data_IF_738890109137
#
_entry.id   IF_738890109137
#
_cell.length_a   1.000
_cell.length_b   1.000
_cell.length_c   1.000
_cell.angle_alpha   90.00
_cell.angle_beta   90.00
_cell.angle_gamma   90.00
#
_symmetry.space_group_name_H-M   'P 1'
#
loop_
_entity.id
_entity.type
_entity.pdbx_description
1 polymer ?
#
# COMPACT_ATOMS: atom_id res chain seq x y z
N UNK A 1 4.93 41.21 -68.14
CA UNK A 1 5.99 40.64 -68.10
C UNK A 1 6.57 41.07 -66.29
N UNK A 2 7.27 40.09 -65.75
CA UNK A 2 7.63 40.17 -64.34
C UNK A 2 7.41 38.48 -64.25
N UNK A 3 8.42 37.98 -63.81
CA UNK A 3 8.99 36.82 -63.46
C UNK A 3 8.79 36.11 -61.59
N UNK A 4 8.73 34.70 -61.84
CA UNK A 4 8.87 34.05 -60.67
C UNK A 4 7.97 34.36 -59.41
N UNK A 5 8.01 33.18 -58.73
CA UNK A 5 8.76 32.23 -58.23
C UNK A 5 7.57 31.16 -56.98
N UNK A 6 8.11 29.88 -57.59
CA UNK A 6 7.29 28.35 -57.18
C UNK A 6 7.37 28.43 -55.87
N UNK A 7 6.94 28.65 -54.51
CA UNK A 7 6.45 28.40 -53.15
C UNK A 7 6.04 26.92 -53.06
N UNK A 8 6.88 25.76 -52.94
CA UNK A 8 6.69 24.52 -52.28
C UNK A 8 6.28 24.40 -51.02
N UNK A 9 5.05 24.37 -50.65
CA UNK A 9 4.75 23.83 -49.21
C UNK A 9 5.39 23.37 -48.26
N UNK A 10 6.25 23.08 -47.07
CA UNK A 10 6.93 22.19 -46.31
C UNK A 10 5.37 20.96 -46.43
N UNK A 11 5.78 20.01 -46.58
CA UNK A 11 5.00 18.67 -46.19
C UNK A 11 5.20 18.11 -44.60
N UNK A 12 4.35 18.51 -44.11
CA UNK A 12 3.56 18.66 -42.36
C UNK A 12 4.10 16.78 -42.85
N UNK A 13 4.19 15.93 -42.23
CA UNK A 13 4.22 14.26 -41.77
C UNK A 13 3.06 14.35 -40.65
N UNK A 14 1.69 13.32 -41.84
CA UNK A 14 0.58 12.73 -40.59
C UNK A 14 1.56 11.90 -39.85
N UNK A 15 1.11 12.12 -38.48
CA UNK A 15 1.56 11.32 -37.55
C UNK A 15 0.58 10.09 -37.87
N UNK A 16 1.49 9.07 -37.56
CA UNK A 16 0.65 7.32 -38.34
C UNK A 16 0.02 6.99 -37.01
N UNK A 17 -0.74 6.25 -37.14
CA UNK A 17 -1.99 5.14 -36.42
C UNK A 17 -1.51 5.05 -35.18
N UNK A 18 -2.24 5.53 -34.61
CA UNK A 18 -2.29 4.97 -32.86
C UNK A 18 -4.09 4.45 -33.17
N UNK A 19 -3.94 3.21 -33.65
CA UNK A 19 -5.49 2.09 -33.90
C UNK A 19 -5.80 2.38 -32.33
N UNK A 20 -6.93 2.72 -32.09
CA UNK A 20 -7.49 2.84 -30.53
C UNK A 20 -8.04 0.95 -30.81
N UNK A 21 -7.13 0.34 -29.92
CA UNK A 21 -8.29 -1.02 -28.95
C UNK A 21 -8.93 -0.83 -28.27
N UNK A 22 -10.16 -1.04 -29.15
CA UNK A 22 -11.21 -1.27 -28.56
C UNK A 22 -11.35 -2.68 -27.56
N UNK A 23 -10.74 -2.14 -25.59
CA UNK A 23 -10.88 -3.05 -24.82
C UNK A 23 -11.93 -3.36 -24.05
N UNK A 24 -13.03 -3.89 -24.66
CA UNK A 24 -14.20 -4.11 -23.94
C UNK A 24 -14.07 -5.18 -22.76
N UNK A 25 -13.41 -4.75 -21.63
CA UNK A 25 -13.59 -5.13 -19.72
C UNK A 25 -15.01 -4.69 -19.79
N UNK A 26 -15.89 -5.47 -20.27
CA UNK A 26 -16.96 -6.38 -19.01
C UNK A 26 -16.00 -6.95 -18.19
N UNK A 27 -15.58 -6.63 -16.85
CA UNK A 27 -15.02 -7.16 -16.11
C UNK A 27 -15.87 -6.77 -14.64
N UNK A 28 -17.40 -7.45 -14.78
CA UNK A 28 -18.30 -7.64 -14.01
C UNK A 28 -17.67 -7.94 -12.40
N UNK A 29 -17.49 -6.96 -12.11
CA UNK A 29 -17.84 -6.77 -10.18
C UNK A 29 -17.06 -8.80 -9.63
N UNK A 30 -16.07 -8.22 -10.06
CA UNK A 30 -15.57 -8.83 -9.21
C UNK A 30 -14.56 -8.80 -8.38
N UNK A 31 -14.92 -9.16 -6.93
CA UNK A 31 -14.39 -8.65 -5.20
C UNK A 31 -13.01 -8.40 -5.30
N UNK A 32 -12.52 -9.29 -6.53
CA UNK A 32 -10.90 -9.16 -6.24
C UNK A 32 -10.17 -7.88 -6.72
N UNK A 33 -11.54 -7.25 -7.62
CA UNK A 33 -10.50 -6.31 -8.61
C UNK A 33 -9.84 -5.21 -7.70
N UNK A 34 -8.60 -5.61 -7.75
CA UNK A 34 -7.38 -4.47 -8.33
C UNK A 34 -7.36 -3.43 -7.18
N UNK A 35 -7.22 -3.68 -5.56
CA UNK A 35 -6.19 -3.02 -5.16
C UNK A 35 -4.91 -3.67 -6.17
N UNK A 36 -4.43 -2.76 -6.82
CA UNK A 36 -2.80 -2.06 -6.74
C UNK A 36 -2.64 -1.64 -5.55
N UNK A 37 -2.36 -2.56 -4.67
CA UNK A 37 -1.68 -2.16 -3.88
C UNK A 37 -0.18 -1.59 -3.96
N UNK A 38 -0.31 0.00 -4.22
CA UNK A 38 0.72 0.70 -4.48
C UNK A 38 0.78 1.17 -3.03
N UNK A 39 1.40 -0.23 -2.30
CA UNK A 39 2.08 -0.35 -1.23
C UNK A 39 3.94 0.01 -1.38
N UNK A 40 4.24 0.95 -1.71
CA UNK A 40 5.49 1.16 -1.87
C UNK A 40 5.82 3.00 -1.12
N UNK A 41 5.27 2.55 -0.18
CA UNK A 41 6.09 3.96 0.72
C UNK A 41 6.32 3.44 2.37
N UNK A 42 7.27 1.55 2.03
CA UNK A 42 7.20 1.28 3.68
C UNK A 42 8.76 2.44 4.28
N UNK A 43 7.71 3.53 4.46
CA UNK A 43 8.88 4.54 4.89
C UNK A 43 10.00 3.47 6.02
N UNK A 44 11.44 4.38 6.31
CA UNK A 44 12.48 3.75 6.93
C UNK A 44 11.75 3.38 8.44
N UNK A 45 11.62 1.55 8.63
CA UNK A 45 11.54 1.93 9.65
C UNK A 45 12.28 0.91 10.74
N UNK A 46 12.01 1.06 11.97
CA UNK A 46 12.50 -0.01 12.99
C UNK A 46 11.71 -0.79 13.72
N UNK A 47 12.47 -1.75 14.41
CA UNK A 47 11.59 -2.69 15.67
C UNK A 47 12.04 -1.81 16.99
N UNK A 48 10.88 -2.01 17.97
CA UNK A 48 10.85 -1.80 18.98
C UNK A 48 10.21 -2.51 19.84
N UNK A 49 10.69 -3.31 20.91
CA UNK A 49 9.94 -4.06 21.91
C UNK A 49 9.18 -3.11 22.66
N UNK A 50 8.10 -4.11 22.94
CA UNK A 50 6.81 -3.55 23.73
C UNK A 50 6.94 -4.22 25.47
N UNK A 51 7.29 -5.10 25.19
CA UNK A 51 7.22 -6.01 26.39
C UNK A 51 8.57 -7.01 26.87
N UNK A 52 8.53 -7.73 27.55
CA UNK A 52 9.44 -8.59 27.70
C UNK A 52 9.00 -9.58 26.57
N UNK A 53 8.42 -10.34 26.16
CA UNK A 53 8.03 -11.59 25.60
C UNK A 53 8.49 -10.94 23.69
N UNK A 54 9.57 -11.53 23.37
CA UNK A 54 10.17 -10.91 22.34
C UNK A 54 8.99 -11.15 20.91
N UNK A 55 7.94 -12.01 20.98
CA UNK A 55 7.02 -11.74 19.50
C UNK A 55 5.94 -10.50 19.84
N UNK A 56 6.16 -9.49 21.26
CA UNK A 56 5.68 -8.10 21.22
C UNK A 56 6.77 -7.42 21.22
N UNK A 57 6.42 -6.69 19.89
CA UNK A 57 7.46 -5.54 19.40
C UNK A 57 6.61 -4.97 18.47
N UNK A 58 6.66 -3.65 18.08
CA UNK A 58 6.19 -2.79 16.83
C UNK A 58 7.20 -2.16 16.49
N UNK A 59 6.58 -1.53 14.79
CA UNK A 59 7.70 -1.05 13.79
C UNK A 59 6.99 0.05 14.32
N UNK A 60 7.93 1.08 14.11
CA UNK A 60 8.06 3.12 14.13
C UNK A 60 8.76 3.31 13.04
N UNK A 61 8.60 4.53 12.70
CA UNK A 61 9.24 4.91 11.55
C UNK A 61 10.96 5.31 12.21
N UNK A 62 11.53 5.25 11.68
CA UNK A 62 13.56 5.61 11.76
C UNK A 62 13.37 7.19 11.79
N UNK A 63 12.72 7.94 10.99
CA UNK A 63 12.68 9.19 10.32
C UNK A 63 11.85 10.27 11.17
N UNK A 64 11.12 9.57 12.24
CA UNK A 64 10.08 10.12 13.17
C UNK A 64 11.05 10.72 14.13
N UNK A 65 10.74 12.36 14.21
CA UNK A 65 10.97 13.30 15.72
C UNK A 65 11.35 12.66 16.95
N UNK A 66 12.75 12.19 17.42
CA UNK A 66 12.90 11.34 19.13
C UNK A 66 11.92 11.81 20.27
N UNK A 67 11.06 13.16 20.25
CA UNK A 67 9.96 13.06 21.09
C UNK A 67 8.73 12.14 20.98
N UNK A 68 8.80 12.50 19.44
CA UNK A 68 7.37 11.84 18.62
C UNK A 68 7.47 10.14 19.30
N UNK A 69 8.50 9.90 18.91
CA UNK A 69 8.82 8.22 18.98
C UNK A 69 8.66 8.33 19.82
N UNK A 70 9.24 8.67 21.02
CA UNK A 70 9.29 8.29 22.80
C UNK A 70 7.60 8.50 23.12
N UNK A 71 6.75 9.64 22.96
CA UNK A 71 5.24 9.48 22.63
C UNK A 71 4.68 8.03 22.79
N UNK A 72 4.93 7.83 21.09
CA UNK A 72 4.50 6.71 20.44
C UNK A 72 4.84 4.94 21.32
N UNK A 73 6.14 5.32 21.58
CA UNK A 73 6.60 3.93 22.27
C UNK A 73 5.72 3.75 23.70
N UNK A 74 5.66 4.88 24.63
CA UNK A 74 5.61 4.92 25.91
C UNK A 74 3.97 4.81 25.87
N UNK A 75 3.33 5.71 25.08
CA UNK A 75 1.89 4.75 24.28
C UNK A 75 1.52 3.63 24.32
N UNK A 76 2.31 2.97 23.45
CA UNK A 76 1.53 1.71 23.13
C UNK A 76 1.84 0.56 24.25
N UNK A 77 3.41 1.26 25.12
CA UNK A 77 3.81 0.53 26.20
C UNK A 77 2.90 1.02 27.68
N UNK A 78 1.88 1.49 27.39
CA UNK A 78 1.36 1.75 28.82
C UNK A 78 -0.54 0.85 28.41
N UNK A 79 -0.58 1.01 26.96
CA UNK A 79 -2.19 0.27 26.72
C UNK A 79 -1.66 -1.10 25.78
N UNK A 80 -0.52 -1.88 26.25
CA UNK A 80 -0.25 -3.13 26.19
C UNK A 80 -1.21 -4.53 26.11
N UNK A 81 -2.24 -4.11 27.35
CA UNK A 81 -3.09 -4.86 27.77
C UNK A 81 -4.21 -4.66 26.39
N UNK A 82 -4.44 -3.73 26.14
CA UNK A 82 -5.55 -3.33 24.79
C UNK A 82 -4.78 -4.08 23.63
N UNK A 83 -3.96 -2.97 22.98
CA UNK A 83 -3.19 -3.21 22.07
C UNK A 83 -2.47 -4.72 21.33
N UNK A 84 -1.92 -5.65 22.42
CA UNK A 84 -1.21 -6.73 22.57
C UNK A 84 -1.73 -7.80 22.92
N UNK A 85 -2.85 -7.94 22.79
CA UNK A 85 -4.49 -9.46 22.88
C UNK A 85 -3.35 -10.65 22.46
N UNK A 86 -3.57 -11.71 22.94
CA UNK A 86 -3.37 -12.35 22.23
C UNK A 86 -4.42 -13.65 22.31
N UNK A 87 -4.87 -14.41 21.14
CA UNK A 87 -5.28 -15.26 21.32
C UNK A 87 -6.33 -15.81 22.97
N UNK A 88 -4.81 -15.84 23.62
CA UNK A 88 -5.64 -16.39 24.64
C UNK A 88 -6.70 -15.70 25.68
N UNK A 89 -5.90 -14.19 25.23
CA UNK A 89 -7.07 -13.13 25.50
C UNK A 89 -8.89 -13.23 25.34
N UNK A 90 -8.75 -13.61 24.88
CA UNK A 90 -10.20 -14.34 24.07
C UNK A 90 -11.15 -14.58 24.70
N UNK A 91 -11.10 -14.60 26.23
CA UNK A 91 -12.48 -15.09 26.62
C UNK A 91 -13.74 -15.13 26.05
N UNK A 92 -14.42 -16.48 25.66
CA UNK A 92 -15.60 -16.82 25.32
C UNK A 92 -15.37 -17.62 23.84
N UNK A 93 -14.71 -17.77 23.13
CA UNK A 93 -13.98 -18.47 22.34
C UNK A 93 -13.88 -19.48 22.91
N UNK A 94 -14.50 -20.93 22.46
CA UNK A 94 -13.96 -22.48 22.51
C UNK A 94 -12.81 -22.67 21.57
N UNK A 95 -11.61 -22.73 22.08
CA UNK A 95 -10.60 -23.27 20.99
C UNK A 95 -10.17 -24.84 21.60
N UNK A 96 -11.35 -25.57 22.06
CA UNK A 96 -10.71 -26.89 22.29
C UNK A 96 -11.07 -27.38 20.33
N UNK A 97 -10.19 -28.31 19.91
CA UNK A 97 -10.84 -28.25 18.62
C UNK A 97 -11.87 -29.44 18.83
N UNK A 98 -12.85 -29.29 17.24
CA UNK A 98 -13.81 -30.30 17.58
C UNK A 98 -13.47 -31.79 17.50
N UNK A 99 -13.30 -32.11 18.56
CA UNK A 99 -12.94 -33.58 18.36
C UNK A 99 -13.58 -34.84 17.01
N UNK A 100 -13.19 -35.05 15.84
CA UNK A 100 -13.69 -35.03 14.48
C UNK A 100 -13.69 -37.08 15.39
N UNK A 101 -14.76 -37.86 15.46
CA UNK A 101 -14.87 -39.00 15.80
C UNK A 101 -14.63 -39.80 14.84
#
# INVERSE_FOLDING_TARGET
MVREETLVAPRVETPAEAETVQEDFEDELNPSMGMKREIELMEDMEEVGICENPTKSIRVGRNLPPAVKEIIINTVKRNQDVLAWSHSDMTGIDITPFAMP
#
